data_IF_133569495285
#
_entry.id   IF_133569495285
#
_cell.length_a   1.000
_cell.length_b   1.000
_cell.length_c   1.000
_cell.angle_alpha   90.00
_cell.angle_beta   90.00
_cell.angle_gamma   90.00
#
_symmetry.space_group_name_H-M   'P 1'
#
loop_
_entity.id
_entity.type
_entity.pdbx_description
1 polymer ?
#
# COMPACT_ATOMS: atom_id res chain seq x y z
N UNK A 1 -4.63 -22.44 -13.30
CA UNK A 1 -3.39 -21.39 -12.68
C UNK A 1 -4.04 -20.61 -11.41
N UNK A 2 -5.24 -20.34 -10.98
CA UNK A 2 -5.41 -18.98 -10.21
C UNK A 2 -4.17 -19.04 -8.41
N UNK A 3 -4.46 -20.16 -7.99
CA UNK A 3 -3.22 -20.17 -6.56
C UNK A 3 -1.69 -19.40 -6.66
N UNK A 4 -1.38 -19.52 -7.78
CA UNK A 4 0.19 -18.81 -7.90
C UNK A 4 -0.05 -17.00 -7.96
N UNK A 5 -1.14 -17.46 -8.74
CA UNK A 5 -1.32 -15.56 -9.11
C UNK A 5 -1.68 -14.79 -8.14
N UNK A 6 -2.72 -15.53 -7.15
CA UNK A 6 -3.04 -15.11 -5.89
C UNK A 6 -1.58 -14.79 -4.74
N UNK A 7 -0.86 -16.29 -4.73
CA UNK A 7 0.19 -16.03 -4.27
C UNK A 7 1.06 -15.02 -4.44
N UNK A 8 1.69 -14.66 -5.59
CA UNK A 8 2.11 -14.00 -6.23
C UNK A 8 2.07 -12.19 -5.78
N UNK A 9 0.45 -11.90 -5.83
CA UNK A 9 -0.26 -10.99 -5.65
C UNK A 9 -0.07 -10.35 -3.68
N UNK A 10 -0.19 -11.38 -3.55
CA UNK A 10 -0.28 -11.57 -1.60
C UNK A 10 1.53 -10.89 -1.33
N UNK A 11 2.45 -11.71 -1.70
CA UNK A 11 3.93 -11.76 -1.42
C UNK A 11 4.62 -10.23 -2.05
N UNK A 12 3.15 -9.36 -3.40
CA UNK A 12 4.17 -8.21 -3.98
C UNK A 12 3.74 -7.17 -3.01
N UNK A 13 1.96 -7.70 -2.42
CA UNK A 13 1.76 -6.18 -1.44
C UNK A 13 2.58 -6.17 -0.15
N UNK A 14 2.53 -7.57 0.38
CA UNK A 14 3.61 -7.83 1.58
C UNK A 14 4.61 -7.13 1.58
N UNK A 15 5.89 -7.38 0.20
CA UNK A 15 6.90 -6.52 0.26
C UNK A 15 7.03 -5.24 0.04
N UNK A 16 6.17 -4.60 -0.74
CA UNK A 16 5.98 -3.26 -1.00
C UNK A 16 5.61 -2.24 0.23
N UNK A 17 4.35 -2.89 1.31
CA UNK A 17 3.71 -2.60 2.38
C UNK A 17 5.48 -3.06 3.48
N UNK A 18 5.81 -4.01 3.55
CA UNK A 18 6.51 -3.97 4.50
C UNK A 18 8.06 -3.32 4.41
N UNK A 19 8.83 -3.59 3.31
CA UNK A 19 10.54 -2.41 2.72
C UNK A 19 9.59 -0.93 3.30
N UNK A 20 8.85 -0.66 2.69
CA UNK A 20 8.51 0.79 2.93
C UNK A 20 7.61 1.34 3.84
N UNK A 21 6.97 0.32 5.29
CA UNK A 21 7.46 0.87 6.42
C UNK A 21 8.80 0.70 7.17
N UNK A 22 9.07 -0.43 6.84
CA UNK A 22 10.62 -0.63 7.56
C UNK A 22 11.70 0.16 7.38
N UNK A 23 11.51 0.93 5.83
CA UNK A 23 12.74 2.13 5.41
C UNK A 23 12.23 3.29 6.19
N UNK A 24 11.15 3.56 6.13
CA UNK A 24 10.31 4.82 6.86
C UNK A 24 10.93 4.66 8.46
N UNK A 25 10.73 3.47 9.21
CA UNK A 25 10.74 3.83 10.72
C UNK A 25 12.59 3.99 10.88
N UNK A 26 12.89 3.30 9.83
CA UNK A 26 14.58 3.24 9.95
C UNK A 26 15.45 4.16 10.14
N UNK A 27 14.96 4.88 9.21
CA UNK A 27 15.29 6.67 8.65
C UNK A 27 14.39 7.46 9.94
N UNK A 28 13.30 7.63 10.38
CA UNK A 28 13.04 8.37 11.26
C UNK A 28 13.72 7.96 12.71
N UNK A 29 14.13 6.73 12.98
CA UNK A 29 15.11 6.21 14.11
C UNK A 29 16.23 7.05 14.39
N UNK A 30 16.76 6.86 12.70
CA UNK A 30 18.24 7.82 12.51
C UNK A 30 18.01 9.20 12.81
N UNK A 31 16.56 9.99 12.94
CA UNK A 31 16.52 11.05 13.09
C UNK A 31 16.83 12.15 11.86
N UNK A 32 17.01 11.50 10.52
CA UNK A 32 17.43 11.61 9.50
C UNK A 32 16.53 12.69 8.96
N UNK A 33 16.77 13.65 8.31
CA UNK A 33 16.02 15.32 7.80
C UNK A 33 14.93 14.57 6.48
N UNK A 34 15.55 13.33 6.04
CA UNK A 34 14.81 13.34 4.50
C UNK A 34 13.98 11.88 5.32
N UNK A 35 13.73 11.72 6.36
CA UNK A 35 12.85 10.80 7.15
C UNK A 35 11.07 11.12 6.80
N UNK A 36 10.50 10.21 6.00
CA UNK A 36 8.89 10.54 5.53
C UNK A 36 8.24 10.31 6.30
N UNK A 37 7.22 11.43 6.62
CA UNK A 37 5.88 10.78 7.96
C UNK A 37 5.51 9.78 7.73
N UNK A 38 4.32 9.37 8.61
CA UNK A 38 3.65 7.80 8.82
C UNK A 38 3.00 8.41 8.09
N UNK A 39 2.46 9.80 7.52
CA UNK A 39 1.01 9.79 6.42
C UNK A 39 1.41 10.18 5.01
N UNK A 40 3.00 10.14 4.67
CA UNK A 40 3.38 10.41 3.68
C UNK A 40 3.64 8.66 2.93
N UNK A 41 3.88 7.69 3.88
CA UNK A 41 4.86 6.75 3.63
C UNK A 41 3.42 5.54 3.87
N UNK A 42 1.66 5.98 4.37
CA UNK A 42 0.76 5.58 3.72
C UNK A 42 0.15 5.72 2.42
N UNK A 43 0.59 7.27 2.52
CA UNK A 43 -0.18 7.88 0.63
C UNK A 43 0.99 6.90 -0.34
N UNK A 44 2.28 6.88 -0.16
CA UNK A 44 2.67 6.31 -1.18
C UNK A 44 2.78 4.60 -1.17
N UNK A 45 2.83 3.94 0.40
CA UNK A 45 1.96 2.53 -0.07
C UNK A 45 0.27 2.17 -0.37
N UNK A 46 -0.27 2.85 -0.11
CA UNK A 46 -1.66 3.05 -0.55
C UNK A 46 -1.66 3.32 -2.54
N UNK A 47 -0.66 4.52 -2.55
CA UNK A 47 -0.73 4.35 -4.15
C UNK A 47 -0.48 3.42 -4.92
N UNK A 48 0.97 2.78 -4.83
CA UNK A 48 1.18 1.68 -5.32
C UNK A 48 0.78 0.98 -5.27
N UNK A 49 0.00 -0.15 -4.03
CA UNK A 49 -1.05 -0.93 -3.79
C UNK A 49 -2.04 -0.40 -5.02
N UNK A 50 -2.60 0.71 -5.11
CA UNK A 50 -4.01 0.45 -6.04
C UNK A 50 -3.72 0.59 -7.47
N UNK A 51 -2.28 0.96 -7.85
CA UNK A 51 -1.82 0.98 -9.07
C UNK A 51 -2.15 -0.49 -9.84
N UNK A 52 -1.23 -0.92 -8.67
CA UNK A 52 -1.32 -2.80 -8.58
C UNK A 52 -2.61 -3.88 -8.84
N UNK A 53 -3.39 -2.83 -7.79
CA UNK A 53 -4.63 -3.57 -8.03
C UNK A 53 -5.53 -3.20 -9.74
N UNK A 54 -5.37 -1.52 -9.90
CA UNK A 54 -5.74 -1.35 -10.89
C UNK A 54 -5.33 -2.26 -12.23
N UNK A 55 -4.06 -2.14 -11.96
CA UNK A 55 -2.75 -2.71 -13.84
C UNK A 55 -3.13 -4.38 -13.20
N UNK A 56 -3.20 -5.04 -12.33
CA UNK A 56 -3.03 -6.65 -12.13
C UNK A 56 -4.07 -7.14 -11.52
N UNK A 57 -5.29 -6.51 -11.25
CA UNK A 57 -6.12 -7.18 -10.71
C UNK A 57 -8.02 -6.98 -11.15
N UNK A 58 -7.88 -7.43 -12.06
CA UNK A 58 -9.58 -7.74 -12.56
C UNK A 58 -10.53 -8.05 -11.86
N UNK A 59 -10.03 -8.99 -10.79
CA UNK A 59 -11.33 -9.36 -10.18
C UNK A 59 -11.09 -8.77 -8.40
N UNK A 60 -12.32 -8.77 -7.74
CA UNK A 60 -12.64 -8.75 -6.29
C UNK A 60 -11.69 -9.27 -6.09
N UNK A 61 -11.56 -10.81 -5.65
CA UNK A 61 -11.07 -11.95 -5.12
C UNK A 61 -9.66 -11.66 -4.87
N UNK A 62 -8.77 -10.92 -6.32
CA UNK A 62 -7.07 -11.02 -6.15
C UNK A 62 -7.00 -9.07 -5.72
N UNK A 63 -8.42 -8.37 -5.79
CA UNK A 63 -7.63 -7.37 -4.58
C UNK A 63 -7.52 -7.68 -3.41
N UNK A 64 -8.67 -8.57 -2.87
CA UNK A 64 -8.31 -9.37 -1.45
C UNK A 64 -7.19 -9.94 -0.98
N UNK A 65 -6.43 -10.25 -2.23
CA UNK A 65 -5.18 -10.87 -1.95
C UNK A 65 -3.62 -10.08 -1.69
N UNK A 66 -3.93 -8.88 -2.69
CA UNK A 66 -3.39 -7.72 -1.71
C UNK A 66 -3.75 -7.11 -0.58
N UNK A 67 -4.76 -7.34 -0.18
CA UNK A 67 -5.24 -6.45 1.36
C UNK A 67 -4.57 -7.67 2.16
N UNK A 68 -4.95 -8.99 2.23
CA UNK A 68 -4.48 -10.05 2.88
C UNK A 68 -2.74 -9.77 3.25
N UNK A 69 -1.93 -9.24 1.92
CA UNK A 69 -0.91 -9.77 1.76
C UNK A 69 -0.10 -8.04 2.75
N UNK A 70 -0.94 -7.12 2.64
CA UNK A 70 -0.52 -5.84 3.31
C UNK A 70 -1.27 -6.33 4.96
N UNK A 71 -1.90 -6.90 5.34
CA UNK A 71 -2.02 -7.05 6.47
C UNK A 71 -1.02 -8.23 7.37
N UNK A 72 -0.69 -8.73 6.39
CA UNK A 72 0.58 -9.97 6.76
C UNK A 72 1.87 -9.07 7.28
N UNK A 73 2.24 -7.94 6.31
CA UNK A 73 3.47 -7.23 6.05
C UNK A 73 3.04 -6.62 7.68
N UNK A 74 1.96 -5.97 8.03
CA UNK A 74 1.32 -5.05 9.30
C UNK A 74 1.78 -5.69 10.07
N UNK A 75 1.35 -6.88 10.64
CA UNK A 75 2.16 -8.45 11.35
C UNK A 75 3.23 -8.47 11.37
N UNK A 76 4.05 -8.88 10.57
CA UNK A 76 5.65 -9.03 10.50
C UNK A 76 6.12 -8.11 11.22
N UNK A 77 5.87 -6.38 10.85
CA UNK A 77 6.63 -4.89 11.68
C UNK A 77 6.22 -5.09 12.93
N UNK A 78 5.44 -6.05 13.36
CA UNK A 78 5.12 -6.35 15.20
C UNK A 78 4.14 -4.62 15.49
N UNK A 79 3.15 -4.12 14.36
CA UNK A 79 2.50 -3.23 14.80
C UNK A 79 1.27 -3.42 15.64
N UNK A 80 0.65 -2.94 16.36
CA UNK A 80 -0.13 -3.05 17.53
C UNK A 80 -1.31 -3.92 17.01
N UNK A 81 -2.25 -3.97 16.95
CA UNK A 81 -3.86 -4.78 16.24
C UNK A 81 -4.25 -3.72 15.96
N UNK A 82 -4.65 -2.19 16.99
CA UNK A 82 -5.26 -0.70 16.60
C UNK A 82 -4.51 -0.25 15.20
N UNK A 83 -3.62 -0.04 15.36
CA UNK A 83 -2.47 0.19 14.09
C UNK A 83 -2.96 -0.24 12.85
N UNK A 84 -2.77 -1.32 12.92
CA UNK A 84 -2.82 -2.84 11.76
C UNK A 84 -4.52 -2.66 11.47
N UNK A 85 -5.52 -2.55 12.34
CA UNK A 85 -6.48 -1.58 11.63
C UNK A 85 -6.53 -0.81 11.34
N UNK A 86 -6.54 0.20 11.75
CA UNK A 86 -6.57 1.64 11.36
C UNK A 86 -5.81 1.87 9.58
N UNK A 87 -4.60 1.34 9.80
CA UNK A 87 -3.89 1.13 8.52
C UNK A 87 -4.10 0.65 7.31
N UNK A 88 -5.62 -0.43 7.62
CA UNK A 88 -6.28 -1.33 6.51
C UNK A 88 -7.15 -0.71 6.59
N UNK A 89 -7.59 -0.35 6.99
CA UNK A 89 -9.24 0.81 7.35
C UNK A 89 -8.76 1.78 6.31
N UNK A 90 -7.66 2.75 6.28
CA UNK A 90 -7.75 3.50 4.97
C UNK A 90 -6.95 3.04 3.54
N UNK A 91 -6.23 2.03 4.07
CA UNK A 91 -5.77 1.55 2.20
C UNK A 91 -6.48 0.77 1.71
N UNK A 92 -7.56 -0.55 2.80
CA UNK A 92 -8.36 -1.15 2.06
C UNK A 92 -9.47 -0.67 0.95
N UNK A 93 -9.86 0.37 1.22
CA UNK A 93 -10.94 1.05 0.07
C UNK A 93 -10.46 1.63 -0.91
N UNK A 94 -9.05 1.81 -1.31
CA UNK A 94 -8.24 2.70 -2.14
C UNK A 94 -7.49 1.16 -3.10
N UNK A 95 -7.51 0.12 -2.02
CA UNK A 95 -6.87 -0.73 -2.88
C UNK A 95 -7.95 -1.98 -4.00
N UNK A 96 -9.16 -1.57 -3.19
CA UNK A 96 -10.39 -2.10 -3.70
C UNK A 96 -11.14 -1.46 -4.91
N UNK A 97 -10.98 0.06 -5.07
CA UNK A 97 -11.22 0.72 -5.83
C UNK A 97 -9.77 0.79 -7.08
N UNK A 98 -8.95 0.71 -6.59
CA UNK A 98 -8.35 0.61 -7.78
C UNK A 98 -7.66 2.01 -8.24
N UNK A 99 -7.82 2.81 -7.27
CA UNK A 99 -7.76 4.62 -7.72
C UNK A 99 -6.15 4.95 -6.33
N UNK A 100 -5.51 5.38 -7.04
CA UNK A 100 -4.08 6.15 -6.50
C UNK A 100 -4.31 7.46 -6.45
N UNK A 101 -3.98 7.99 -4.80
CA UNK A 101 -4.65 9.49 -5.05
C UNK A 101 -4.20 10.20 -5.56
N UNK A 102 -2.59 10.16 -6.32
CA UNK A 102 -1.73 10.53 -7.38
C UNK A 102 -2.53 10.72 -8.39
N UNK A 103 -3.15 10.02 -8.86
CA UNK A 103 -4.05 9.37 -10.10
C UNK A 103 -5.28 10.83 -10.48
N UNK A 104 -5.80 11.14 -9.20
CA UNK A 104 -6.38 12.69 -9.23
C UNK A 104 -5.56 14.12 -9.27
N UNK A 105 -3.97 13.89 -8.58
CA UNK A 105 -3.21 15.04 -8.94
C UNK A 105 -3.06 15.51 -10.18
N UNK A 106 -2.23 14.79 -11.24
CA UNK A 106 -1.80 14.49 -12.06
C UNK A 106 -3.25 14.79 -13.49
N UNK A 107 -4.58 14.71 -13.19
CA UNK A 107 -5.45 15.36 -13.92
C UNK A 107 -5.85 16.39 -14.03
N UNK A 108 -5.27 16.83 -12.89
CA UNK A 108 -5.65 18.34 -12.71
C UNK A 108 -4.24 19.60 -13.13
N UNK A 109 -3.04 18.77 -13.13
CA UNK A 109 -2.09 19.41 -13.63
C UNK A 109 -2.27 19.52 -15.84
N UNK A 110 -2.91 18.28 -16.18
CA UNK A 110 -3.01 18.29 -17.36
C UNK A 110 -3.95 19.44 -17.70
N UNK A 111 -4.92 20.21 -17.25
CA UNK A 111 -5.93 21.59 -17.29
C UNK A 111 -5.39 22.50 -17.30
N UNK A 112 -3.87 22.79 -16.52
CA UNK A 112 -3.55 24.26 -16.67
C UNK A 112 -2.29 24.48 -17.68
N UNK A 113 -2.18 23.42 -18.90
CA UNK A 113 -1.42 23.95 -19.58
C UNK A 113 -2.27 24.80 -20.96
#
# INVERSE_FOLDING_TARGET
MGMLKNLKLRHRAYVCAFNSFRFAARLRGDLSEFAPSIAETLESVGDELAALARDSCPTENERRQLIEGLESALRALGLSDAAQVHIVSQLAPRIMAGEPASASKEAWTRMAV
#
